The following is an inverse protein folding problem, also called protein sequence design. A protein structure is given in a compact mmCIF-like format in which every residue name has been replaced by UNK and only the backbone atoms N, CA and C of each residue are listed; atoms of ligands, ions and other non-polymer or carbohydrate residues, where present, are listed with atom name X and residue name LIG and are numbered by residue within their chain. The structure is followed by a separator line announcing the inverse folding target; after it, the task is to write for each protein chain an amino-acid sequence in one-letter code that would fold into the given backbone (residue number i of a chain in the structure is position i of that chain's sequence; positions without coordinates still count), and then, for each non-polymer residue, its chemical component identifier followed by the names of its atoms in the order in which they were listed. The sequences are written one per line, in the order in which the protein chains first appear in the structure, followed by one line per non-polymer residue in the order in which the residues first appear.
data_IF_964209165365
#
_entry.id   IF_964209165365
#
_cell.length_a   1.000
_cell.length_b   1.000
_cell.length_c   1.000
_cell.angle_alpha   90.00
_cell.angle_beta   90.00
_cell.angle_gamma   90.00
#
_symmetry.space_group_name_H-M   'P 1'
#
loop_
_entity.id
_entity.type
_entity.pdbx_description
1 polymer ?
#
# COMPACT_ATOMS: atom_id res chain seq x y z
N UNK A 1 11.46 37.83 21.62
CA UNK A 1 12.93 37.75 21.03
C UNK A 1 13.51 36.91 20.99
N UNK A 2 12.82 35.68 19.54
CA UNK A 2 13.45 34.55 19.35
C UNK A 2 14.55 34.45 18.49
N UNK A 3 15.60 34.09 19.30
CA UNK A 3 16.67 34.25 18.44
C UNK A 3 16.94 33.29 16.93
N UNK A 4 17.36 34.38 15.96
CA UNK A 4 17.07 34.15 14.84
C UNK A 4 18.02 33.37 13.78
N UNK A 5 19.11 32.61 14.89
CA UNK A 5 20.19 31.79 13.84
C UNK A 5 20.21 30.10 15.03
N UNK A 6 19.46 29.13 14.66
CA UNK A 6 20.07 27.61 15.16
C UNK A 6 20.23 27.19 13.77
N UNK A 7 21.37 27.26 13.37
CA UNK A 7 21.96 26.53 12.27
C UNK A 7 22.34 25.12 12.81
N UNK A 8 21.11 24.49 12.48
CA UNK A 8 21.72 22.67 12.99
C UNK A 8 22.50 22.11 11.35
N UNK A 9 23.50 22.16 11.72
CA UNK A 9 24.37 21.06 10.85
C UNK A 9 24.04 19.98 10.56
N UNK A 10 23.10 19.38 9.53
CA UNK A 10 22.10 18.21 8.99
C UNK A 10 22.14 18.65 7.45
N UNK A 11 23.77 18.58 6.43
CA UNK A 11 24.22 18.80 5.81
C UNK A 11 23.32 17.55 4.52
N UNK A 12 22.31 16.80 5.34
CA UNK A 12 21.19 16.02 4.61
C UNK A 12 19.71 16.54 4.82
N UNK A 13 19.69 17.65 5.41
CA UNK A 13 18.27 18.11 5.27
C UNK A 13 18.19 19.55 4.90
N UNK A 14 18.96 19.91 4.03
CA UNK A 14 18.47 21.13 3.13
C UNK A 14 18.17 20.56 1.46
N UNK A 15 17.16 21.05 1.17
CA UNK A 15 16.38 20.60 -0.51
C UNK A 15 17.32 21.10 -1.14
N UNK A 16 18.78 20.76 -1.85
CA UNK A 16 18.97 21.12 -3.00
C UNK A 16 17.92 21.61 -3.58
N UNK A 17 18.13 22.78 -4.73
CA UNK A 17 17.24 23.41 -5.15
C UNK A 17 17.35 22.47 -6.27
N UNK A 18 16.32 21.72 -6.20
CA UNK A 18 15.87 20.89 -7.97
C UNK A 18 15.47 21.59 -8.63
N UNK A 19 16.74 22.33 -9.37
CA UNK A 19 16.85 22.86 -10.89
C UNK A 19 15.47 21.95 -11.67
N UNK A 20 14.42 22.75 -12.08
CA UNK A 20 13.37 21.97 -12.91
C UNK A 20 14.54 21.43 -13.76
N UNK A 21 14.54 19.99 -14.17
CA UNK A 21 14.98 18.81 -15.09
C UNK A 21 13.53 19.11 -16.14
N UNK A 22 13.88 19.66 -16.91
CA UNK A 22 12.72 19.34 -18.57
C UNK A 22 12.59 18.27 -18.74
N UNK A 23 10.97 18.27 -18.13
CA UNK A 23 9.86 17.41 -18.54
C UNK A 23 10.67 15.91 -19.57
N UNK A 24 11.04 14.58 -18.73
CA UNK A 24 11.29 14.22 -19.87
C UNK A 24 10.39 13.68 -20.70
N UNK A 25 10.77 13.27 -21.79
CA UNK A 25 10.44 12.54 -23.47
C UNK A 25 9.46 11.78 -22.75
N UNK A 26 8.11 11.65 -23.29
CA UNK A 26 6.75 10.74 -23.30
C UNK A 26 8.18 9.21 -23.05
N UNK A 27 7.64 8.29 -22.52
CA UNK A 27 8.30 7.23 -22.32
C UNK A 27 8.16 6.25 -22.65
N UNK A 28 8.96 5.69 -23.58
CA UNK A 28 9.21 4.37 -24.40
C UNK A 28 8.11 3.31 -23.15
N UNK A 29 6.73 1.87 -23.58
CA UNK A 29 6.82 1.29 -22.62
C UNK A 29 7.49 0.18 -22.21
N UNK A 30 7.61 0.17 -20.90
CA UNK A 30 8.35 -1.43 -20.51
C UNK A 30 9.06 -2.28 -21.06
N UNK A 31 10.00 -2.44 -21.40
CA UNK A 31 10.71 -3.50 -21.75
C UNK A 31 10.66 -4.54 -20.64
N UNK A 32 11.45 -3.81 -19.17
CA UNK A 32 11.67 -4.82 -18.61
C UNK A 32 10.07 -5.84 -17.81
N UNK A 33 9.19 -5.33 -17.98
CA UNK A 33 7.79 -5.89 -17.66
C UNK A 33 7.44 -7.18 -18.74
N UNK A 34 7.55 -6.70 -20.10
CA UNK A 34 7.77 -7.47 -21.29
C UNK A 34 8.62 -8.41 -21.09
N UNK A 35 9.75 -8.64 -20.82
CA UNK A 35 11.03 -9.15 -20.44
C UNK A 35 10.63 -10.53 -19.12
N UNK A 36 10.32 -9.75 -18.63
CA UNK A 36 9.73 -10.68 -17.55
C UNK A 36 8.12 -11.90 -17.66
N UNK A 37 7.68 -11.30 -18.69
CA UNK A 37 5.89 -11.58 -18.93
C UNK A 37 6.28 -12.80 -20.07
N UNK A 38 6.89 -12.26 -21.18
CA UNK A 38 6.89 -12.84 -22.34
C UNK A 38 7.26 -14.34 -22.55
N UNK A 39 8.44 -14.50 -21.30
CA UNK A 39 8.10 -16.03 -21.53
C UNK A 39 8.05 -17.05 -21.07
N UNK A 40 6.38 -16.18 -20.08
CA UNK A 40 6.05 -17.42 -19.23
C UNK A 40 4.34 -17.76 -20.07
N UNK A 41 3.88 -18.54 -20.41
CA UNK A 41 3.13 -19.24 -21.09
C UNK A 41 1.87 -19.64 -20.27
N UNK A 42 1.75 -19.57 -19.20
CA UNK A 42 0.65 -20.34 -17.95
C UNK A 42 0.13 -18.86 -17.13
N UNK A 43 -0.63 -19.06 -16.82
CA UNK A 43 -1.40 -18.55 -15.73
C UNK A 43 -2.47 -19.24 -14.87
N UNK A 44 -2.22 -19.05 -13.50
CA UNK A 44 -3.49 -19.20 -12.50
C UNK A 44 -3.93 -18.37 -11.87
N UNK A 45 -5.30 -18.81 -11.55
CA UNK A 45 -6.44 -17.96 -10.91
C UNK A 45 -5.93 -18.20 -9.07
N UNK A 46 -5.51 -17.22 -8.58
CA UNK A 46 -5.53 -17.71 -7.32
C UNK A 46 -6.47 -17.29 -6.50
N UNK A 47 -6.85 -16.13 -6.70
CA UNK A 47 -8.20 -15.56 -5.81
C UNK A 47 -9.45 -15.52 -6.97
N UNK A 48 -10.58 -15.86 -6.38
CA UNK A 48 -11.47 -15.85 -7.61
C UNK A 48 -11.96 -14.31 -8.11
N UNK A 49 -11.88 -14.15 -9.55
CA UNK A 49 -12.32 -13.36 -10.38
C UNK A 49 -13.67 -12.74 -10.45
N UNK A 50 -13.65 -11.32 -10.08
CA UNK A 50 -15.23 -10.57 -9.65
C UNK A 50 -15.76 -10.71 -10.99
N UNK A 51 -16.70 -10.30 -11.21
CA UNK A 51 -17.64 -10.43 -12.35
C UNK A 51 -17.07 -9.51 -13.34
N UNK A 52 -16.67 -7.99 -13.37
CA UNK A 52 -16.21 -7.25 -13.51
C UNK A 52 -14.99 -7.40 -14.64
N UNK A 53 -13.98 -8.25 -13.10
CA UNK A 53 -13.21 -8.47 -13.98
C UNK A 53 -12.58 -10.11 -14.55
N UNK A 54 -13.42 -10.61 -14.75
CA UNK A 54 -13.76 -11.82 -15.67
C UNK A 54 -14.41 -11.19 -16.88
N UNK A 55 -15.37 -10.27 -16.95
CA UNK A 55 -15.59 -10.05 -18.19
C UNK A 55 -13.90 -9.38 -19.03
N UNK A 56 -13.86 -8.36 -18.70
CA UNK A 56 -12.51 -7.31 -19.05
C UNK A 56 -11.68 -8.57 -19.62
N UNK A 57 -11.03 -9.71 -18.68
CA UNK A 57 -10.13 -10.66 -19.19
C UNK A 57 -10.66 -11.70 -19.79
N UNK A 58 -11.93 -11.27 -20.60
CA UNK A 58 -12.60 -12.91 -21.43
C UNK A 58 -12.75 -14.27 -21.53
N UNK A 59 -12.58 -14.10 -19.19
CA UNK A 59 -12.75 -15.58 -18.84
C UNK A 59 -14.16 -15.70 -18.88
N UNK A 60 -14.90 -17.35 -19.11
CA UNK A 60 -16.16 -18.19 -19.06
C UNK A 60 -15.72 -18.58 -17.32
N UNK A 61 -16.91 -18.59 -16.76
CA UNK A 61 -17.02 -19.18 -14.99
C UNK A 61 -16.68 -20.84 -15.29
N UNK A 62 -16.87 -21.48 -16.07
CA UNK A 62 -16.77 -23.03 -16.04
C UNK A 62 -16.31 -23.42 -17.47
N UNK A 63 -15.37 -24.84 -17.58
CA UNK A 63 -14.66 -25.56 -18.65
C UNK A 63 -13.44 -25.63 -19.10
N UNK A 64 -12.09 -26.07 -18.47
CA UNK A 64 -10.91 -27.36 -19.27
C UNK A 64 -9.97 -26.16 -19.01
N UNK A 65 -8.93 -26.77 -18.49
CA UNK A 65 -7.47 -25.77 -17.75
C UNK A 65 -6.90 -25.70 -18.53
N UNK A 66 -5.63 -26.90 -19.55
CA UNK A 66 -4.86 -25.73 -20.31
C UNK A 66 -4.74 -25.13 -21.39
N UNK A 67 -5.69 -24.98 -21.81
CA UNK A 67 -5.86 -23.79 -22.85
C UNK A 67 -6.54 -22.55 -22.39
N UNK A 68 -7.08 -22.71 -21.37
CA UNK A 68 -7.19 -21.25 -20.19
C UNK A 68 -6.43 -20.86 -20.06
N UNK A 69 -5.48 -21.27 -19.09
CA UNK A 69 -4.00 -20.94 -18.47
C UNK A 69 -3.33 -19.88 -19.49
N UNK A 70 -3.35 -20.50 -21.16
CA UNK A 70 -2.34 -19.86 -21.66
C UNK A 70 -2.90 -18.75 -22.43
N UNK A 71 -4.52 -18.86 -22.31
CA UNK A 71 -5.60 -17.78 -23.11
C UNK A 71 -5.19 -16.50 -22.18
N UNK A 72 -5.45 -17.19 -20.89
CA UNK A 72 -5.03 -16.04 -19.81
C UNK A 72 -3.98 -15.46 -19.62
N UNK A 73 -2.73 -16.16 -19.79
CA UNK A 73 -1.55 -15.47 -20.13
C UNK A 73 -1.43 -14.27 -21.22
N UNK A 74 -1.53 -14.68 -22.27
CA UNK A 74 -1.88 -13.96 -23.43
C UNK A 74 -2.60 -12.69 -23.25
N UNK A 75 -3.54 -13.27 -22.85
CA UNK A 75 -4.91 -11.75 -22.49
C UNK A 75 -4.29 -10.92 -21.53
N UNK A 76 -3.43 -11.38 -20.50
CA UNK A 76 -2.41 -10.31 -19.45
C UNK A 76 -1.53 -9.41 -19.99
N UNK A 77 -0.84 -10.53 -20.80
CA UNK A 77 0.36 -10.10 -21.58
C UNK A 77 0.23 -8.52 -22.62
N UNK A 78 -0.79 -9.16 -23.16
CA UNK A 78 -1.94 -7.87 -23.96
C UNK A 78 -2.34 -6.59 -23.41
N UNK A 79 -2.69 -7.14 -21.88
CA UNK A 79 -3.24 -5.51 -21.03
C UNK A 79 -2.55 -5.13 -20.98
N UNK A 80 -1.24 -5.20 -19.96
CA UNK A 80 0.29 -4.97 -19.95
C UNK A 80 0.91 -3.96 -21.09
N UNK A 81 0.73 -4.14 -22.66
CA UNK A 81 1.03 -3.44 -23.40
C UNK A 81 -0.03 -2.39 -23.78
N UNK A 82 -0.98 -2.57 -23.41
CA UNK A 82 -2.65 -1.64 -23.64
C UNK A 82 -2.78 -1.12 -22.53
N UNK A 83 -2.28 -0.60 -21.37
CA UNK A 83 -2.42 -0.22 -20.02
C UNK A 83 -1.54 1.31 -19.84
N UNK A 84 -2.21 2.35 -19.27
CA UNK A 84 -1.38 3.14 -19.10
C UNK A 84 -0.81 2.84 -17.84
N UNK A 85 -0.10 3.40 -17.55
CA UNK A 85 1.47 2.79 -16.03
C UNK A 85 1.01 4.28 -15.49
N UNK A 86 0.44 4.03 -14.61
CA UNK A 86 -0.19 4.77 -13.37
C UNK A 86 1.05 4.97 -12.16
N UNK A 87 2.15 3.97 -11.95
CA UNK A 87 3.26 3.65 -11.17
C UNK A 87 3.77 2.80 -11.32
N UNK A 88 5.32 3.13 -11.36
CA UNK A 88 6.41 1.87 -12.08
C UNK A 88 7.05 2.38 -10.17
N UNK A 89 8.27 0.57 -10.30
CA UNK A 89 9.22 0.72 -9.45
C UNK A 89 9.56 -0.69 -9.75
N UNK A 90 10.24 -0.63 -10.71
CA UNK A 90 11.15 -1.64 -11.94
C UNK A 90 12.38 -2.58 -10.79
N UNK A 91 12.78 -1.81 -9.77
CA UNK A 91 13.99 -2.43 -8.88
C UNK A 91 13.21 -3.19 -8.30
N UNK A 92 12.15 -3.20 -7.52
CA UNK A 92 11.63 -3.56 -6.89
C UNK A 92 10.33 -4.89 -7.67
N UNK A 93 10.50 -4.42 -9.19
CA UNK A 93 9.16 -5.59 -10.16
C UNK A 93 8.29 -5.00 -10.10
N UNK A 94 7.64 -3.92 -9.69
CA UNK A 94 5.96 -3.93 -9.22
C UNK A 94 6.09 -2.46 -10.30
N UNK A 95 4.86 -2.59 -10.81
CA UNK A 95 4.01 -1.37 -11.44
C UNK A 95 2.41 -1.52 -11.15
N UNK A 96 1.72 -0.54 -10.94
CA UNK A 96 0.20 -0.20 -11.34
C UNK A 96 -0.17 0.11 -12.60
N UNK A 97 -1.06 -0.56 -13.12
CA UNK A 97 -1.50 -0.78 -14.71
C UNK A 97 -2.56 -0.50 -14.56
N UNK A 98 -3.60 1.00 -14.82
CA UNK A 98 -4.44 1.24 -15.42
C UNK A 98 -5.56 0.99 -16.93
N UNK A 99 -6.18 0.09 -16.90
CA UNK A 99 -6.39 -1.09 -17.91
C UNK A 99 -7.96 -0.79 -18.69
N UNK A 100 -8.70 -0.18 -16.93
CA UNK A 100 -10.33 0.87 -17.33
C UNK A 100 -10.46 1.46 -16.94
N UNK A 101 -11.56 2.29 -17.05
CA UNK A 101 -11.95 3.46 -16.20
C UNK A 101 -11.82 2.92 -14.46
N UNK A 102 -12.24 2.19 -14.25
CA UNK A 102 -12.85 1.67 -12.84
C UNK A 102 -11.66 0.59 -12.67
N UNK A 103 -11.18 -0.13 -12.87
CA UNK A 103 -9.85 -1.04 -12.28
C UNK A 103 -8.60 -1.08 -12.59
N UNK A 104 -7.54 -1.55 -12.30
CA UNK A 104 -5.95 -1.78 -11.99
C UNK A 104 -5.44 -2.84 -11.72
N UNK A 105 -4.36 -3.08 -12.45
CA UNK A 105 -3.14 -4.11 -12.07
C UNK A 105 -2.12 -3.85 -11.22
N UNK A 106 -1.96 -4.10 -9.99
CA UNK A 106 -0.93 -4.03 -9.56
C UNK A 106 -0.38 -5.50 -9.67
N UNK A 107 1.21 -5.22 -10.45
CA UNK A 107 2.32 -6.00 -10.28
C UNK A 107 3.05 -6.22 -9.41
N UNK A 108 3.45 -7.36 -8.63
CA UNK A 108 4.19 -7.52 -7.60
C UNK A 108 4.73 -9.14 -8.00
N UNK A 109 6.84 -9.50 -7.22
CA UNK A 109 7.02 -10.71 -7.11
C UNK A 109 5.83 -12.05 -5.93
N UNK A 110 5.98 -13.00 -6.30
CA UNK A 110 5.12 -13.34 -5.25
C UNK A 110 5.93 -13.73 -4.15
N UNK A 111 7.00 -13.73 -4.03
CA UNK A 111 8.14 -13.44 -2.93
C UNK A 111 7.44 -12.91 -1.81
N UNK A 112 7.14 -11.56 -2.16
CA UNK A 112 6.32 -11.05 -1.34
C UNK A 112 5.19 -10.90 -0.55
N UNK A 113 4.50 -12.27 -0.75
CA UNK A 113 3.74 -12.56 -0.26
C UNK A 113 2.02 -11.94 -0.83
N UNK A 114 0.92 -12.11 -0.29
CA UNK A 114 -0.46 -11.37 -0.76
C UNK A 114 -1.12 -10.85 0.08
N UNK A 115 -0.07 -10.02 1.20
CA UNK A 115 -0.90 -9.60 2.90
C UNK A 115 -1.71 -8.47 2.33
N UNK A 116 -1.35 -7.74 1.09
CA UNK A 116 -2.15 -6.61 0.49
C UNK A 116 -3.63 -6.77 0.05
N UNK A 117 -3.76 -8.05 -0.86
CA UNK A 117 -4.88 -8.89 -0.86
C UNK A 117 -5.67 -9.16 -0.32
N UNK A 118 -5.31 -9.74 1.16
CA UNK A 118 -5.89 -10.34 2.04
C UNK A 118 -6.67 -9.10 2.88
N UNK A 119 -5.55 -8.79 3.27
CA UNK A 119 -6.37 -6.87 3.75
C UNK A 119 -7.22 -6.51 3.00
N UNK A 120 -6.92 -5.94 1.88
CA UNK A 120 -8.68 -5.26 0.92
C UNK A 120 -9.68 -6.06 1.27
N UNK A 121 -9.32 -7.43 1.18
CA UNK A 121 -10.80 -8.67 1.13
C UNK A 121 -11.00 -7.85 2.55
N UNK A 122 -10.46 -8.19 3.69
CA UNK A 122 -10.65 -8.07 4.73
C UNK A 122 -11.73 -6.46 5.11
N UNK A 123 -10.91 -5.91 4.67
CA UNK A 123 -11.74 -3.97 4.78
C UNK A 123 -12.63 -3.81 3.74
N UNK A 124 -12.94 -4.42 2.45
CA UNK A 124 -14.12 -4.25 1.95
C UNK A 124 -15.34 -5.02 2.20
N UNK A 125 -15.31 -6.41 3.19
CA UNK A 125 -15.92 -6.75 4.11
C UNK A 125 -16.40 -6.13 5.50
N UNK A 126 -15.38 -5.65 6.12
CA UNK A 126 -15.91 -4.63 7.69
C UNK A 126 -16.45 -3.59 7.06
N UNK A 127 -15.42 -2.47 6.24
CA UNK A 127 -15.74 -1.19 5.27
C UNK A 127 -15.74 -1.26 3.99
N UNK A 128 -16.77 -1.42 3.83
CA UNK A 128 -17.42 -1.58 2.24
C UNK A 128 -17.76 -0.33 2.03
N UNK A 129 -17.76 0.75 2.48
CA UNK A 129 -18.07 1.94 2.45
C UNK A 129 -17.28 3.21 2.31
N UNK A 130 -15.90 2.93 2.86
CA UNK A 130 -14.82 3.41 2.88
C UNK A 130 -14.12 3.70 1.91
N UNK A 131 -13.17 4.92 1.22
CA UNK A 131 -12.73 4.80 0.31
C UNK A 131 -11.07 3.92 0.18
N UNK A 132 -11.62 2.85 0.34
CA UNK A 132 -10.06 2.05 0.09
C UNK A 132 -10.37 0.78 -1.33
N UNK A 133 -9.44 0.89 -1.93
CA UNK A 133 -9.68 -0.01 -3.10
C UNK A 133 -10.21 -1.55 -3.05
N UNK A 134 -11.06 -2.21 -3.63
CA UNK A 134 -12.00 -3.08 -3.46
C UNK A 134 -10.86 -4.31 -4.46
N UNK A 135 -10.26 -5.24 -4.19
CA UNK A 135 -10.37 -6.57 -4.43
C UNK A 135 -10.95 -7.04 -5.55
N UNK A 136 -10.48 -7.18 -7.08
CA UNK A 136 -10.94 -8.07 -7.89
C UNK A 136 -10.58 -9.17 -8.48
N UNK A 137 -9.71 -9.54 -7.73
CA UNK A 137 -9.04 -11.07 -8.02
C UNK A 137 -7.37 -10.93 -7.95
N UNK A 138 -6.98 -12.37 -7.87
CA UNK A 138 -5.47 -12.38 -8.05
C UNK A 138 -4.93 -13.24 -8.92
N UNK A 139 -3.82 -13.20 -9.70
CA UNK A 139 -3.86 -13.84 -11.16
C UNK A 139 -2.08 -14.31 -11.05
N UNK A 140 -1.62 -15.66 -11.16
CA UNK A 140 -0.17 -15.37 -10.99
C UNK A 140 -0.01 -16.08 -11.86
N UNK A 141 0.88 -15.58 -12.67
CA UNK A 141 1.98 -15.77 -13.87
C UNK A 141 3.55 -16.17 -13.59
N UNK A 142 3.67 -17.43 -13.93
CA UNK A 142 5.21 -18.02 -12.68
C UNK A 142 5.36 -17.15 -11.42
N UNK A 143 6.09 -16.16 -11.46
CA UNK A 143 6.60 -15.82 -10.22
C UNK A 143 5.90 -14.38 -9.66
N UNK A 144 5.33 -14.11 -10.55
CA UNK A 144 4.61 -12.90 -10.63
C UNK A 144 3.10 -12.53 -10.18
N UNK A 145 2.85 -11.51 -9.33
CA UNK A 145 1.18 -11.65 -9.11
C UNK A 145 0.68 -10.51 -9.58
N UNK A 146 -0.22 -10.80 -10.14
CA UNK A 146 -1.61 -9.78 -10.94
C UNK A 146 -2.72 -9.60 -10.05
N UNK A 147 -2.48 -8.71 -9.34
CA UNK A 147 -3.96 -8.20 -8.46
C UNK A 147 -4.53 -7.30 -9.02
N UNK A 148 -5.78 -7.75 -9.31
CA UNK A 148 -7.16 -6.82 -9.54
C UNK A 148 -7.38 -6.01 -8.24
N UNK A 149 -7.48 -4.71 -8.62
CA UNK A 149 -8.27 -3.76 -7.68
C UNK A 149 -9.11 -2.81 -8.34
N UNK A 150 -9.59 -2.24 -8.10
CA UNK A 150 -10.61 -1.08 -8.27
C UNK A 150 -9.29 0.47 -8.13
N UNK A 151 -10.17 0.93 -9.44
CA UNK A 151 -8.80 2.26 -9.78
C UNK A 151 -9.19 3.32 -8.53
N UNK A 152 -8.59 4.07 -8.13
CA UNK A 152 -8.63 5.18 -7.03
C UNK A 152 -8.46 6.14 -8.45
N UNK A 153 -9.69 7.50 -8.79
CA UNK A 153 -9.62 8.22 -9.31
C UNK A 153 -8.73 9.43 -8.38
N UNK A 154 -8.15 10.42 -8.89
CA UNK A 154 -7.22 11.96 -8.11
C UNK A 154 -5.86 11.75 -7.93
N UNK A 155 -5.36 12.93 -7.26
CA UNK A 155 -3.90 12.84 -7.19
C UNK A 155 -3.52 12.52 -5.72
N UNK A 156 -2.30 12.02 -5.58
CA UNK A 156 -2.09 11.73 -4.19
C UNK A 156 -1.74 13.47 -3.12
N UNK A 157 -1.80 13.38 -2.66
CA UNK A 157 -1.86 14.39 -1.39
C UNK A 157 -0.28 14.99 -1.73
N UNK A 158 0.55 14.16 -1.85
CA UNK A 158 2.10 14.74 -1.34
C UNK A 158 2.22 15.25 -2.65
N UNK A 159 1.32 15.52 -3.99
CA UNK A 159 1.58 16.34 -5.41
C UNK A 159 0.42 17.48 -4.93
N UNK A 160 -0.71 17.46 -4.07
CA UNK A 160 -1.58 18.25 -4.26
C UNK A 160 -1.58 19.21 -3.20
N UNK A 161 -0.92 18.51 -1.98
CA UNK A 161 -0.57 19.25 -0.73
C UNK A 161 -0.18 20.69 -0.64
N UNK A 162 1.04 21.33 -1.77
CA UNK A 162 1.19 22.97 -1.68
C UNK A 162 0.16 23.54 -2.54
N UNK A 163 -0.54 23.23 -2.94
CA UNK A 163 -1.70 23.98 -3.89
C UNK A 163 -2.88 23.79 -2.12
N UNK A 164 -2.76 23.09 -1.36
CA UNK A 164 -4.26 23.23 -0.63
C UNK A 164 -4.19 24.58 0.51
N UNK A 165 -5.23 25.44 -0.16
CA UNK A 165 -5.27 26.55 0.89
C UNK A 165 -5.41 25.84 2.76
N UNK A 166 -5.27 26.82 3.63
CA UNK A 166 -5.11 26.19 4.94
C UNK A 166 -6.43 25.49 5.45
N UNK A 167 -7.77 26.23 4.64
CA UNK A 167 -9.22 25.09 4.96
C UNK A 167 -9.42 24.11 4.20
N UNK A 168 -8.93 23.80 2.76
CA UNK A 168 -8.29 22.45 2.06
C UNK A 168 -7.64 21.45 3.18
N UNK A 169 -6.39 22.06 3.88
CA UNK A 169 -6.13 21.19 4.62
C UNK A 169 -6.53 20.68 5.76
N UNK A 170 -7.52 21.86 6.15
CA UNK A 170 -8.43 21.07 8.04
C UNK A 170 -9.53 20.27 6.84
N UNK A 171 -9.89 20.64 5.52
CA UNK A 171 -11.38 19.84 5.62
C UNK A 171 -10.56 18.40 5.13
N UNK A 172 -9.08 18.10 4.70
CA UNK A 172 -8.57 16.65 4.35
C UNK A 172 -8.49 16.53 5.98
N UNK A 173 -7.82 17.16 6.69
CA UNK A 173 -7.86 16.31 8.16
C UNK A 173 -8.81 15.86 8.66
N UNK A 174 -9.97 16.39 8.43
CA UNK A 174 -11.36 16.13 8.83
C UNK A 174 -11.80 14.69 8.49
N UNK A 175 -11.63 14.79 7.32
CA UNK A 175 -12.10 13.31 6.43
C UNK A 175 -11.11 11.97 6.69
N UNK A 176 -9.55 12.42 6.58
CA UNK A 176 -8.51 11.17 7.70
C UNK A 176 -9.06 11.05 8.71
N UNK A 177 -9.17 11.67 9.96
CA UNK A 177 -9.78 11.49 11.26
C UNK A 177 -10.98 10.12 11.31
N UNK A 178 -12.20 11.06 9.82
CA UNK A 178 -13.28 10.22 10.33
C UNK A 178 -13.10 8.94 9.81
N UNK A 179 -12.42 8.84 9.07
CA UNK A 179 -11.97 7.31 7.63
C UNK A 179 -11.28 6.09 8.96
N UNK A 180 -9.87 6.79 9.51
CA UNK A 180 -9.06 5.95 10.22
C UNK A 180 -9.67 5.63 11.53
N UNK A 181 -10.54 6.50 12.32
CA UNK A 181 -11.33 6.56 13.62
C UNK A 181 -12.32 4.97 13.18
N UNK A 182 -12.80 4.77 11.99
CA UNK A 182 -13.75 3.74 11.79
C UNK A 182 -13.08 2.75 11.32
N UNK A 183 -11.70 2.66 10.66
CA UNK A 183 -10.75 1.63 10.56
C UNK A 183 -10.24 0.88 11.82
N UNK A 184 -9.87 1.97 12.31
CA UNK A 184 -9.58 2.18 14.18
C UNK A 184 -10.66 1.18 15.19
N UNK A 185 -12.17 0.84 14.63
CA UNK A 185 -13.18 0.40 15.12
C UNK A 185 -12.98 -1.01 15.19
N UNK A 186 -12.31 -1.33 14.60
CA UNK A 186 -12.14 -2.97 13.84
C UNK A 186 -11.13 -3.70 14.64
N UNK A 187 -11.15 -3.91 16.09
CA UNK A 187 -10.20 -4.10 16.85
C UNK A 187 -10.15 -5.77 17.04
N UNK A 188 -8.94 -6.18 17.63
CA UNK A 188 -8.44 -7.14 18.07
C UNK A 188 -8.50 -7.63 19.79
N UNK A 189 -8.42 -7.78 20.67
CA UNK A 189 -7.99 -8.28 22.29
C UNK A 189 -6.87 -8.80 22.43
N UNK A 190 -5.89 -8.82 23.24
CA UNK A 190 -4.43 -9.44 23.28
C UNK A 190 -4.98 -10.99 23.66
N UNK A 191 -3.77 -11.50 22.84
CA UNK A 191 -3.44 -13.08 23.06
C UNK A 191 -3.90 -13.46 21.43
N UNK A 192 -4.35 -12.47 20.42
CA UNK A 192 -4.62 -12.62 19.30
C UNK A 192 -3.24 -12.29 18.28
N UNK A 193 -2.70 -13.06 17.24
CA UNK A 193 -1.20 -12.40 17.01
C UNK A 193 -1.23 -11.35 15.73
N UNK A 194 -0.59 -10.51 16.29
CA UNK A 194 -0.30 -9.18 15.61
C UNK A 194 0.17 -9.47 14.01
N UNK A 195 -0.20 -8.56 13.40
CA UNK A 195 0.29 -8.53 11.77
C UNK A 195 -1.20 -8.34 10.78
N UNK A 196 -1.01 -9.33 9.77
CA UNK A 196 -1.99 -9.17 8.20
C UNK A 196 -2.93 -10.26 9.19
N UNK A 197 -4.40 -10.37 8.22
CA UNK A 197 -5.34 -10.62 8.90
C UNK A 197 -5.39 -12.10 8.49
N UNK A 198 -4.18 -12.80 8.17
CA UNK A 198 -3.87 -13.90 7.53
C UNK A 198 -2.88 -15.06 8.88
N UNK A 199 -2.69 -13.97 9.97
CA UNK A 199 -1.59 -14.67 11.00
C UNK A 199 -0.49 -15.21 10.57
N UNK A 200 0.40 -14.39 9.61
CA UNK A 200 1.66 -14.61 8.82
C UNK A 200 2.59 -14.00 9.74
N UNK A 201 2.03 -13.29 10.96
CA UNK A 201 2.78 -12.62 12.00
C UNK A 201 3.48 -10.85 11.60
N UNK A 202 3.97 -10.76 12.24
CA UNK A 202 4.41 -9.13 12.42
C UNK A 202 5.32 -8.65 11.40
N UNK A 203 4.75 -8.13 10.53
CA UNK A 203 6.02 -7.79 9.70
C UNK A 203 6.07 -5.77 9.56
N UNK A 204 7.83 -5.60 9.88
CA UNK A 204 8.41 -4.45 10.34
C UNK A 204 9.62 -3.84 9.56
N UNK A 205 9.85 -3.59 8.34
CA UNK A 205 11.17 -3.15 7.74
C UNK A 205 11.58 -2.04 8.64
N UNK A 206 11.53 -1.68 9.39
CA UNK A 206 12.49 -0.46 10.58
C UNK A 206 13.37 -1.39 11.40
N UNK A 207 12.92 -2.80 11.06
CA UNK A 207 13.94 -3.68 12.35
C UNK A 207 14.94 -4.74 11.07
N UNK A 208 15.27 -4.35 9.99
CA UNK A 208 15.58 -4.43 8.77
C UNK A 208 15.88 -6.39 8.64
N UNK A 209 14.28 -7.11 9.38
CA UNK A 209 14.32 -8.18 9.13
C UNK A 209 13.51 -8.32 7.60
N UNK A 210 13.44 -8.88 6.63
CA UNK A 210 12.63 -8.90 5.81
C UNK A 210 11.76 -10.09 5.84
N UNK A 211 11.48 -11.00 6.71
CA UNK A 211 10.86 -11.53 7.36
C UNK A 211 9.54 -11.25 8.66
N UNK A 212 8.38 -12.04 8.27
CA UNK A 212 7.25 -12.13 9.42
C UNK A 212 7.78 -12.30 11.11
N UNK A 213 7.41 -11.80 11.68
CA UNK A 213 7.56 -12.45 13.20
C UNK A 213 6.62 -13.19 14.06
N UNK A 214 6.28 -14.37 14.10
CA UNK A 214 5.05 -14.97 14.61
C UNK A 214 5.55 -15.29 15.95
N UNK A 215 4.52 -15.30 16.92
CA UNK A 215 4.21 -15.22 18.26
C UNK A 215 4.19 -14.08 18.87
N UNK A 216 4.15 -12.74 18.41
CA UNK A 216 3.63 -11.51 18.74
C UNK A 216 2.20 -11.33 19.35
N UNK A 217 1.82 -11.13 20.11
CA UNK A 217 0.18 -11.64 20.74
C UNK A 217 -0.61 -10.37 21.94
N UNK A 218 0.78 -8.84 21.97
CA UNK A 218 0.42 -8.08 23.22
C UNK A 218 1.48 -7.37 22.24
N UNK A 219 0.45 -5.76 22.34
CA UNK A 219 1.37 -4.44 22.44
C UNK A 219 2.53 -4.51 22.62
N UNK A 220 3.33 -4.90 24.22
CA UNK A 220 4.33 -4.88 24.58
C UNK A 220 5.09 -5.64 24.12
N UNK A 221 5.05 -6.77 23.83
CA UNK A 221 6.02 -7.97 22.57
C UNK A 221 6.26 -7.44 21.35
N UNK A 222 5.00 -6.75 20.61
CA UNK A 222 5.32 -5.56 19.43
C UNK A 222 6.35 -4.87 20.05
N UNK A 223 6.62 -3.84 21.02
CA UNK A 223 7.23 -2.87 21.86
C UNK A 223 8.73 -3.72 21.43
N UNK A 224 8.71 -4.00 22.28
CA UNK A 224 10.51 -5.31 22.32
C UNK A 224 10.62 -5.31 20.91
N UNK A 225 9.79 -5.84 19.90
CA UNK A 225 10.56 -6.27 18.54
C UNK A 225 10.72 -5.42 17.87
N UNK A 226 10.31 -3.90 18.23
CA UNK A 226 10.59 -2.62 17.33
C UNK A 226 11.92 -2.47 17.73
N UNK A 227 12.91 -2.88 19.01
CA UNK A 227 14.12 -2.76 19.59
C UNK A 227 14.85 -3.34 19.59
N UNK A 228 14.84 -4.63 19.04
CA UNK A 228 15.37 -5.46 18.66
C UNK A 228 15.82 -5.58 17.38
N UNK A 229 15.75 -4.72 16.08
CA UNK A 229 16.84 -4.43 15.60
C UNK A 229 18.59 -4.66 15.73
N UNK A 230 18.59 -5.40 14.82
CA UNK A 230 19.97 -5.64 14.69
C UNK A 230 20.90 -4.86 14.26
N UNK A 231 21.72 -4.02 15.26
CA UNK A 231 22.94 -3.33 15.07
C UNK A 231 22.99 -1.81 14.43
N UNK A 232 21.69 -1.59 14.90
CA UNK A 232 21.58 0.27 15.25
C UNK A 232 21.50 1.41 15.99
N UNK A 233 21.56 0.84 17.13
CA UNK A 233 21.86 1.71 18.46
C UNK A 233 22.85 1.17 19.24
N UNK A 234 23.71 1.90 20.04
CA UNK A 234 24.15 1.56 21.00
C UNK A 234 23.35 0.85 22.24
N UNK A 235 23.34 -0.02 23.40
CA UNK A 235 22.11 -0.35 24.11
C UNK A 235 21.77 1.23 25.43
N UNK A 236 22.64 1.47 24.93
CA UNK A 236 22.32 3.08 26.31
C UNK A 236 21.58 3.96 25.46
N UNK A 237 21.71 4.22 24.22
CA UNK A 237 20.50 5.01 23.16
C UNK A 237 19.27 4.43 23.28
N UNK A 238 19.23 2.82 23.14
CA UNK A 238 18.33 2.30 23.28
C UNK A 238 17.56 2.25 24.34
N UNK A 239 17.81 2.39 25.53
CA UNK A 239 17.27 2.36 26.60
C UNK A 239 16.88 3.87 27.10
N UNK A 240 17.69 4.98 26.56
CA UNK A 240 17.42 6.20 26.40
C UNK A 240 15.76 6.79 25.71
N UNK A 241 15.53 6.11 24.10
CA UNK A 241 14.68 6.19 23.51
C UNK A 241 13.37 5.57 24.08
N UNK A 242 13.54 4.31 24.75
CA UNK A 242 12.96 3.36 25.17
C UNK A 242 12.46 4.31 26.89
N UNK A 243 13.09 4.84 27.47
CA UNK A 243 12.73 5.89 28.92
C UNK A 243 11.41 6.70 28.21
N UNK A 244 11.28 7.28 26.86
CA UNK A 244 10.64 8.46 26.66
C UNK A 244 9.19 7.68 26.60
N UNK A 245 8.71 6.17 25.77
CA UNK A 245 7.66 5.74 25.26
C UNK A 245 7.38 5.10 26.80
N UNK A 246 7.70 4.09 27.62
CA UNK A 246 7.58 3.19 28.76
C UNK A 246 6.19 3.62 29.71
N UNK A 247 5.74 4.91 29.26
CA UNK A 247 4.77 5.44 29.84
C UNK A 247 3.23 5.09 29.31
N UNK A 248 3.54 5.36 27.63
CA UNK A 248 2.48 5.20 26.57
C UNK A 248 1.93 3.37 26.59
N UNK A 249 3.31 3.21 26.04
CA UNK A 249 3.48 1.47 26.40
C UNK A 249 2.73 0.65 27.09
N UNK A 250 2.49 1.58 28.21
CA UNK A 250 2.30 0.44 29.34
C UNK A 250 0.42 0.00 29.87
N UNK A 251 0.09 1.08 29.25
CA UNK A 251 -1.69 1.56 29.07
C UNK A 251 -2.03 0.98 27.84
N UNK A 252 -1.42 0.30 26.64
CA UNK A 252 -1.89 0.19 25.03
C UNK A 252 -1.95 -1.71 25.42
N UNK A 253 -3.51 -1.64 24.96
CA UNK A 253 -4.30 -3.23 25.24
C UNK A 253 -4.69 -3.34 23.83
N UNK A 254 -4.61 -4.63 23.80
CA UNK A 254 -5.03 -4.78 22.45
C UNK A 254 -4.63 -4.41 21.51
N UNK A 255 -5.62 -4.70 20.03
CA UNK A 255 -4.73 -4.18 18.63
C UNK A 255 -6.04 -3.73 18.29
N UNK A 256 -5.60 -2.43 17.13
CA UNK A 256 -6.40 -2.13 15.82
C UNK A 256 -6.05 -2.18 14.53
N UNK A 257 -6.92 -2.58 13.78
CA UNK A 257 -6.51 -2.53 12.52
C UNK A 257 -6.03 -1.19 12.37
N UNK A 258 -4.55 -1.14 11.11
CA UNK A 258 -3.96 -0.19 11.02
C UNK A 258 -3.39 -0.05 9.95
N UNK A 259 -3.09 0.74 8.67
CA UNK A 259 -2.74 0.57 7.41
C UNK A 259 -1.03 0.08 7.12
N UNK A 260 -0.45 0.38 8.15
CA UNK A 260 1.13 0.15 8.44
C UNK A 260 2.28 1.00 7.81
N UNK A 261 1.75 1.95 6.66
CA UNK A 261 2.34 3.19 5.55
C UNK A 261 1.57 3.65 5.38
N UNK A 262 0.82 4.80 6.37
CA UNK A 262 -0.07 5.67 6.15
C UNK A 262 0.90 7.08 5.72
N UNK A 263 1.21 7.80 4.54
CA UNK A 263 2.01 8.81 4.02
C UNK A 263 1.06 9.95 2.93
N UNK A 264 1.66 10.63 2.82
CA UNK A 264 0.78 12.01 1.64
C UNK A 264 1.08 10.93 0.18
N UNK A 265 1.86 10.03 -0.06
CA UNK A 265 1.63 9.27 -1.24
C UNK A 265 0.49 8.27 -1.61
N UNK A 266 0.10 8.11 0.06
CA UNK A 266 -0.70 6.94 -0.19
C UNK A 266 -2.38 7.23 0.07
N UNK A 267 -2.35 8.83 0.31
CA UNK A 267 -3.38 8.87 0.05
C UNK A 267 -4.37 9.63 -1.83
N UNK A 268 -5.16 9.35 -1.94
CA UNK A 268 -5.38 10.04 -2.87
C UNK A 268 -6.59 10.91 -2.74
N UNK A 269 -6.86 12.17 -3.47
CA UNK A 269 -7.30 13.27 -3.12
C UNK A 269 -8.00 13.70 -4.95
N UNK A 270 -9.15 14.24 -4.82
CA UNK A 270 -9.80 14.93 -6.09
C UNK A 270 -10.59 16.47 -5.47
N UNK A 271 -9.79 17.50 -6.27
CA UNK A 271 -10.87 18.56 -6.01
C UNK A 271 -12.48 18.50 -6.49
N UNK A 272 -13.25 18.88 -5.81
CA UNK A 272 -14.47 18.74 -5.58
C UNK A 272 -14.88 19.27 -6.50
N UNK A 273 -15.89 18.77 -7.81
CA UNK A 273 -16.47 19.78 -9.16
C UNK A 273 -17.43 20.94 -8.78
N UNK A 274 -17.63 20.71 -7.78
CA UNK A 274 -19.20 21.74 -7.06
C UNK A 274 -18.24 22.81 -6.50
N UNK A 275 -17.26 22.46 -5.39
CA UNK A 275 -16.69 23.74 -4.79
C UNK A 275 -14.92 23.66 -4.91
N UNK A 276 -14.84 24.50 -5.81
CA UNK A 276 -12.99 25.21 -6.35
C UNK A 276 -12.95 24.74 -4.81
N UNK A 277 -11.21 24.31 -5.18
CA UNK A 277 -10.61 25.05 -3.88
C UNK A 277 -10.82 23.85 -2.58
N UNK A 278 -11.71 22.81 -2.89
CA UNK A 278 -12.30 22.00 -1.91
C UNK A 278 -11.80 20.55 -2.23
N UNK A 279 -11.14 19.54 -1.42
CA UNK A 279 -10.51 18.54 -1.93
C UNK A 279 -11.30 17.74 -1.48
N UNK A 280 -11.50 16.02 -1.72
CA UNK A 280 -12.11 14.88 -0.95
C UNK A 280 -11.47 14.22 -1.02
N UNK A 281 -11.40 13.46 -0.38
CA UNK A 281 -10.69 11.80 -0.24
C UNK A 281 -11.04 10.96 -1.57
N UNK A 282 -10.55 10.31 -2.15
CA UNK A 282 -11.14 9.31 -3.04
C UNK A 282 -10.33 7.88 -3.17
N UNK A 283 -9.12 8.11 -2.12
CA UNK A 283 -8.82 6.96 -1.64
C UNK A 283 -7.57 6.70 -0.91
N UNK A 284 -7.52 5.84 0.24
CA UNK A 284 -6.12 5.29 0.82
C UNK A 284 -5.89 4.07 -0.13
N UNK A 285 -4.35 4.20 -0.27
CA UNK A 285 -3.73 2.77 -1.51
C UNK A 285 -2.86 2.79 -0.87
N UNK A 286 -2.65 1.29 -1.27
CA UNK A 286 -0.93 0.42 -0.36
C UNK A 286 -0.93 0.08 0.72
N UNK A 287 -2.08 -1.19 0.89
CA UNK A 287 -2.46 -1.56 2.17
C UNK A 287 -1.00 -2.97 2.72
N UNK A 288 0.03 -2.95 1.75
CA UNK A 288 0.98 -4.20 1.97
C UNK A 288 1.47 -4.24 2.82
N UNK A 289 1.51 -3.09 4.35
CA UNK A 289 2.15 -3.21 5.66
C UNK A 289 0.54 -3.03 6.22
N UNK A 290 -0.62 -3.18 6.05
CA UNK A 290 -1.98 -3.21 6.99
C UNK A 290 -1.91 -4.49 7.77
N UNK A 291 -2.34 -4.37 9.22
CA UNK A 291 -2.72 -5.32 9.83
C UNK A 291 -3.38 -5.05 11.56
N UNK A 292 -3.19 -5.61 12.32
CA UNK A 292 -3.43 -5.85 13.77
C UNK A 292 -2.57 -5.23 14.25
N UNK A 293 -2.27 -3.69 14.44
CA UNK A 293 -0.96 -3.30 15.36
C UNK A 293 -1.39 -2.49 16.72
N UNK A 294 -0.77 -2.10 17.91
CA UNK A 294 -1.11 -1.49 18.69
C UNK A 294 -1.35 0.17 18.41
#
# INVERSE_FOLDING_TARGET
MIPTSYDRLYGWANPKEEQKAPSPPAREPLDWLRQITDPITTATIMYPLSAQASELLNQPLAADDMSRTSTLASTLKDLCLKSDIIFELSIRKGAVLKFSQDLVIKTFPISRGFAEYHNLQYLAEKTPDLPIPKPHGLIILDSIGFMLMSYVPGTTLQKAWPSLSPDGKLSIQKQLEEILSRIREIRQDDGIELGDVQGEGVKDDRIMDMFSRKGITTARDFDKLQFSAKHCASPFYVKLIRSFLEEDCKTLRGSVFTHGDLKKSNIVAQEDPENAGHFVITGIIDWEDSGFYP
#
